data_IF_291844510911
#
_entry.id   IF_291844510911
#
_cell.length_a   1.000
_cell.length_b   1.000
_cell.length_c   1.000
_cell.angle_alpha   90.00
_cell.angle_beta   90.00
_cell.angle_gamma   90.00
#
_symmetry.space_group_name_H-M   'P 1'
#
loop_
_entity.id
_entity.type
_entity.pdbx_description
1 polymer ?
#
# COMPACT_ATOMS: atom_id res chain seq x y z
N UNK A 1 0.37 -5.63 3.81
CA UNK A 1 0.67 -4.87 2.07
C UNK A 1 0.08 -3.95 1.67
N UNK A 2 0.23 -2.91 1.14
CA UNK A 2 -0.11 -2.36 0.58
C UNK A 2 -0.51 -1.18 -0.63
N UNK A 3 -1.39 -0.39 -1.48
CA UNK A 3 -1.46 0.02 -3.11
C UNK A 3 -0.65 1.11 -2.62
N UNK A 4 -0.33 1.64 -3.88
CA UNK A 4 0.52 3.01 -3.75
C UNK A 4 -0.54 4.17 -4.49
N UNK A 5 -0.24 4.70 -3.73
CA UNK A 5 -1.07 5.90 -3.57
C UNK A 5 -1.09 7.10 -5.00
N UNK A 6 -2.45 7.82 -5.05
CA UNK A 6 -2.60 8.22 -6.31
C UNK A 6 -2.66 7.82 -7.61
N UNK A 7 -3.54 6.49 -7.96
CA UNK A 7 -4.17 5.52 -8.47
C UNK A 7 -5.25 6.50 -9.11
N UNK A 8 -5.91 7.32 -8.76
CA UNK A 8 -7.56 8.11 -9.31
C UNK A 8 -7.35 8.64 -10.38
N UNK A 9 -6.28 9.94 -9.76
CA UNK A 9 -5.87 11.32 -10.38
C UNK A 9 -4.64 11.65 -10.91
N UNK A 10 -4.67 13.20 -11.52
CA UNK A 10 -3.66 13.23 -12.02
C UNK A 10 -2.34 12.49 -12.66
N UNK A 11 -2.74 11.47 -13.37
CA UNK A 11 -2.14 10.20 -13.75
C UNK A 11 -1.32 10.94 -15.15
N UNK A 12 -1.97 11.98 -16.12
CA UNK A 12 -1.34 11.78 -17.12
C UNK A 12 0.31 12.34 -17.33
N UNK A 13 0.64 13.29 -16.09
CA UNK A 13 1.87 13.54 -15.80
C UNK A 13 2.73 13.03 -15.08
N UNK A 14 2.43 11.42 -14.74
CA UNK A 14 3.44 10.58 -13.70
C UNK A 14 4.26 10.06 -14.93
N UNK A 15 5.70 9.29 -13.99
CA UNK A 15 6.24 8.49 -15.19
C UNK A 15 6.05 7.49 -15.63
N UNK A 16 6.23 6.77 -16.04
CA UNK A 16 5.47 5.31 -16.97
C UNK A 16 6.03 4.37 -15.75
N UNK A 17 7.64 4.26 -15.01
CA UNK A 17 7.77 3.81 -14.03
C UNK A 17 6.57 3.75 -13.03
N UNK A 18 6.31 5.18 -12.41
CA UNK A 18 5.11 5.48 -11.25
C UNK A 18 4.34 4.59 -11.53
N UNK A 19 3.66 4.87 -12.94
CA UNK A 19 2.30 3.90 -13.12
C UNK A 19 2.45 3.18 -12.81
N UNK A 20 3.62 1.82 -13.31
CA UNK A 20 3.49 0.49 -12.95
C UNK A 20 3.29 0.11 -11.69
N UNK A 21 3.62 1.14 -10.73
CA UNK A 21 4.20 0.58 -9.92
C UNK A 21 2.39 0.87 -9.04
N UNK A 22 1.42 0.85 -10.12
CA UNK A 22 -0.35 1.54 -9.44
C UNK A 22 -0.71 0.14 -9.57
N UNK A 23 0.21 -0.97 -10.80
CA UNK A 23 -0.77 -2.06 -10.90
C UNK A 23 -0.22 -3.14 -9.39
N UNK A 24 0.82 -2.69 -9.10
CA UNK A 24 1.22 -4.17 -8.08
C UNK A 24 1.07 -3.23 -6.80
N UNK A 25 0.86 -4.49 -5.82
CA UNK A 25 1.33 -4.64 -4.44
C UNK A 25 2.18 -4.12 -3.94
N UNK A 26 2.46 -3.25 -2.75
CA UNK A 26 3.97 -2.71 -2.15
C UNK A 26 3.67 -3.23 -0.83
N UNK A 27 4.95 -3.55 -0.16
CA UNK A 27 5.34 -4.08 1.25
C UNK A 27 5.47 -2.80 2.02
N UNK A 28 4.25 -2.63 3.03
CA UNK A 28 4.87 -1.73 4.32
C UNK A 28 5.92 -1.84 5.02
N UNK A 29 6.81 -0.88 4.57
CA UNK A 29 7.97 -0.83 5.25
C UNK A 29 8.09 -0.21 6.60
N UNK A 30 7.05 1.11 6.76
CA UNK A 30 7.17 1.64 7.94
C UNK A 30 7.02 0.67 9.02
N UNK A 31 7.65 0.68 10.40
CA UNK A 31 7.64 0.05 11.21
C UNK A 31 6.50 0.46 12.23
N UNK A 32 6.07 1.81 12.33
CA UNK A 32 4.79 2.24 13.01
C UNK A 32 3.71 2.07 12.21
N UNK A 33 3.34 2.14 11.12
CA UNK A 33 2.46 1.69 10.07
C UNK A 33 2.28 -0.11 10.46
N UNK A 34 2.91 -0.45 10.60
CA UNK A 34 3.02 -2.44 10.74
C UNK A 34 2.07 -2.48 12.38
N UNK A 35 2.83 -1.87 12.84
CA UNK A 35 1.87 -2.07 14.31
C UNK A 35 0.92 -1.04 14.26
N UNK A 36 0.29 -0.19 13.78
CA UNK A 36 -0.86 0.42 13.73
C UNK A 36 -1.92 -0.27 13.27
N UNK A 37 -1.41 -1.42 12.04
CA UNK A 37 -1.99 -1.74 11.19
C UNK A 37 -2.38 -3.39 12.63
N UNK A 38 -1.56 -3.85 12.53
CA UNK A 38 -1.75 -5.22 13.94
C UNK A 38 -2.46 -4.48 14.79
N UNK A 39 -2.66 -3.60 15.36
CA UNK A 39 -3.42 -2.77 16.89
C UNK A 39 -5.09 -2.97 16.11
N UNK A 40 -5.23 -2.09 14.91
CA UNK A 40 -6.21 -2.00 14.80
C UNK A 40 -7.34 -3.36 14.30
N UNK A 41 -5.95 -4.15 13.62
CA UNK A 41 -6.71 -5.18 12.48
C UNK A 41 -6.54 -6.82 13.59
N UNK A 42 -6.89 -6.69 14.84
CA UNK A 42 -6.38 -7.65 15.71
C UNK A 42 -6.49 -9.30 15.37
N UNK A 43 -7.70 -9.69 14.18
CA UNK A 43 -8.26 -10.79 13.53
C UNK A 43 -7.55 -10.74 12.40
N UNK A 44 -6.24 -10.19 11.87
CA UNK A 44 -5.84 -10.13 10.85
C UNK A 44 -4.93 -11.32 10.27
N UNK A 45 -4.30 -11.77 11.63
CA UNK A 45 -3.63 -12.66 11.92
C UNK A 45 -4.17 -14.46 12.30
N UNK A 46 -5.46 -14.03 12.60
CA UNK A 46 -6.18 -15.59 12.89
C UNK A 46 -6.59 -16.21 12.38
N UNK A 47 -6.86 -15.54 10.56
CA UNK A 47 -7.31 -16.15 9.42
C UNK A 47 -6.02 -16.33 8.80
N UNK A 48 -4.72 -16.59 8.59
CA UNK A 48 -3.76 -16.28 8.03
C UNK A 48 -2.85 -17.94 7.61
#
# INVERSE_FOLDING_TARGET
VRTKGGKSHLRRRRSKRAKKMYSRMLVVECKGEVKRVNRLMPYASKNR
#
